data_IF_974934712582
#
_entry.id   IF_974934712582
#
_cell.length_a   1.000
_cell.length_b   1.000
_cell.length_c   1.000
_cell.angle_alpha   90.00
_cell.angle_beta   90.00
_cell.angle_gamma   90.00
#
_symmetry.space_group_name_H-M   'P 1'
#
loop_
_entity.id
_entity.type
_entity.pdbx_description
1 polymer ?
#
# COMPACT_ATOMS: atom_id res chain seq x y z
N UNK A 1 -7.74 -42.47 13.13
CA UNK A 1 -6.91 -41.10 14.02
C UNK A 1 -7.40 -39.80 13.96
N UNK A 2 -8.15 -39.47 14.73
CA UNK A 2 -8.88 -38.02 14.76
C UNK A 2 -7.30 -36.94 14.78
N UNK A 3 -6.98 -36.15 13.75
CA UNK A 3 -5.96 -35.19 13.92
C UNK A 3 -6.66 -34.26 15.19
N UNK A 4 -6.52 -33.70 16.17
CA UNK A 4 -6.86 -32.89 17.15
C UNK A 4 -7.11 -31.29 16.74
N UNK A 5 -7.90 -30.39 17.17
CA UNK A 5 -7.61 -28.91 16.54
C UNK A 5 -6.53 -28.39 16.89
N UNK A 6 -5.44 -28.91 17.70
CA UNK A 6 -4.18 -28.52 18.72
C UNK A 6 -3.23 -28.76 17.25
N UNK A 7 -3.57 -29.81 16.37
CA UNK A 7 -2.62 -30.61 15.75
C UNK A 7 -2.75 -29.44 14.46
N UNK A 8 -3.70 -29.16 13.80
CA UNK A 8 -4.10 -28.28 12.47
C UNK A 8 -3.48 -27.02 13.00
N UNK A 9 -3.24 -26.49 14.08
CA UNK A 9 -2.78 -25.00 14.68
C UNK A 9 -1.22 -24.96 14.56
N UNK A 10 -0.79 -26.00 15.12
CA UNK A 10 0.74 -26.36 14.93
C UNK A 10 0.80 -26.20 13.45
N UNK A 11 0.36 -26.83 12.21
CA UNK A 11 -0.01 -26.70 10.93
C UNK A 11 0.22 -25.87 10.34
N UNK A 12 -1.14 -25.00 10.62
CA UNK A 12 -1.08 -23.24 10.26
C UNK A 12 -0.10 -22.28 10.35
N UNK A 13 0.41 -22.57 12.03
CA UNK A 13 1.77 -22.08 12.27
C UNK A 13 2.61 -21.78 11.84
N UNK A 14 3.17 -22.82 11.34
CA UNK A 14 4.14 -23.44 11.03
C UNK A 14 4.34 -22.98 9.26
N UNK A 15 3.28 -23.05 8.49
CA UNK A 15 2.80 -23.06 7.46
C UNK A 15 2.89 -21.53 7.03
N UNK A 16 2.48 -20.89 8.03
CA UNK A 16 2.64 -18.91 8.29
C UNK A 16 4.33 -18.78 8.67
N UNK A 17 4.98 -19.65 9.21
CA UNK A 17 6.40 -18.88 9.68
C UNK A 17 7.35 -19.57 8.34
N UNK A 18 7.35 -20.47 7.90
CA UNK A 18 7.43 -20.98 6.75
C UNK A 18 7.83 -19.90 5.35
N UNK A 19 6.44 -19.44 5.34
CA UNK A 19 6.53 -18.63 3.54
C UNK A 19 6.76 -17.31 4.64
N UNK A 20 6.99 -16.39 5.55
CA UNK A 20 7.48 -15.03 5.88
C UNK A 20 8.32 -15.46 6.01
N UNK A 21 9.86 -16.48 6.02
CA UNK A 21 11.38 -16.87 5.94
C UNK A 21 11.25 -16.81 4.48
N UNK A 22 10.76 -17.52 3.72
CA UNK A 22 10.82 -17.77 2.02
C UNK A 22 10.85 -16.23 2.09
N UNK A 23 9.99 -15.19 1.70
CA UNK A 23 10.42 -14.14 1.66
C UNK A 23 11.17 -13.36 1.93
N UNK A 24 11.54 -13.45 3.51
CA UNK A 24 12.70 -12.48 3.87
C UNK A 24 14.41 -13.34 3.23
N UNK A 25 14.18 -14.18 2.87
CA UNK A 25 15.25 -15.25 1.95
C UNK A 25 15.75 -14.91 1.01
N UNK A 26 14.40 -13.93 -0.31
CA UNK A 26 14.19 -13.65 -1.53
C UNK A 26 14.51 -12.24 -1.25
N UNK A 27 14.60 -11.74 -0.15
CA UNK A 27 14.88 -10.17 -0.19
C UNK A 27 13.28 -9.54 -0.32
N UNK A 28 12.11 -10.25 -0.40
CA UNK A 28 11.31 -9.60 -0.99
C UNK A 28 10.63 -8.79 0.44
N UNK A 29 9.30 -7.88 0.51
CA UNK A 29 9.22 -7.10 1.69
C UNK A 29 8.18 -7.75 1.66
N UNK A 30 7.65 -8.30 3.28
CA UNK A 30 6.81 -9.04 3.85
C UNK A 30 6.00 -8.40 3.60
N UNK A 31 5.19 -7.02 3.66
CA UNK A 31 3.86 -6.82 2.86
C UNK A 31 3.27 -7.11 1.61
N UNK A 32 4.44 -8.07 0.96
CA UNK A 32 3.80 -9.00 -0.48
C UNK A 32 3.20 -10.05 -0.20
N UNK A 33 3.43 -11.07 0.86
CA UNK A 33 2.85 -11.82 1.34
C UNK A 33 1.56 -11.56 1.69
N UNK A 34 1.40 -10.66 1.70
CA UNK A 34 -0.29 -10.39 2.92
C UNK A 34 -1.08 -9.46 1.58
N UNK A 35 -0.92 -9.81 0.40
CA UNK A 35 -1.73 -9.51 -0.62
C UNK A 35 -1.97 -10.67 -1.68
N UNK A 36 -1.45 -11.86 -1.46
CA UNK A 36 -1.53 -12.91 -1.99
C UNK A 36 -3.10 -13.49 -1.50
N UNK A 37 -3.66 -14.31 -2.77
CA UNK A 37 -4.93 -14.60 -2.03
C UNK A 37 -4.80 -15.94 -1.16
N UNK A 38 -4.25 -16.42 -1.48
CA UNK A 38 -3.97 -17.82 -0.64
C UNK A 38 -4.05 -17.56 0.89
N UNK A 39 -3.02 -16.85 1.34
CA UNK A 39 -3.01 -15.91 2.56
C UNK A 39 -4.28 -15.68 2.69
N UNK A 40 -4.38 -14.54 2.13
CA UNK A 40 -5.91 -13.87 2.22
C UNK A 40 -7.04 -14.74 2.82
N UNK A 41 -6.94 -15.84 2.01
CA UNK A 41 -8.44 -16.77 2.03
C UNK A 41 -7.87 -17.83 3.74
N UNK A 42 -6.78 -18.04 3.94
CA UNK A 42 -6.40 -18.74 4.64
C UNK A 42 -6.35 -18.21 6.52
N UNK A 43 -6.00 -16.82 6.00
CA UNK A 43 -5.88 -16.34 7.48
C UNK A 43 -6.84 -14.39 6.75
N UNK A 44 -8.06 -14.97 7.23
CA UNK A 44 -8.81 -13.25 6.67
C UNK A 44 -8.44 -12.76 7.78
N UNK A 45 -8.78 -12.64 9.05
CA UNK A 45 -8.77 -11.95 10.40
C UNK A 45 -7.36 -11.17 10.40
N UNK A 46 -6.12 -12.05 10.23
CA UNK A 46 -4.41 -11.12 10.16
C UNK A 46 -4.15 -10.68 9.08
N UNK A 47 -4.66 -10.98 7.82
CA UNK A 47 -4.21 -10.28 6.34
C UNK A 47 -5.19 -9.10 6.92
N UNK A 48 -6.32 -8.62 7.65
CA UNK A 48 -6.97 -7.87 7.43
C UNK A 48 -6.17 -6.48 8.72
N UNK A 49 -5.19 -7.11 10.16
CA UNK A 49 -4.74 -6.62 10.53
C UNK A 49 -3.07 -6.33 9.86
N UNK A 50 -2.19 -6.97 8.77
CA UNK A 50 -1.48 -7.30 8.54
C UNK A 50 -1.99 -6.13 7.21
N UNK A 51 -2.62 -5.70 6.57
CA UNK A 51 -2.77 -4.73 5.84
C UNK A 51 -3.55 -3.42 6.58
N UNK A 52 -3.90 -3.01 7.36
CA UNK A 52 -3.47 -2.05 8.37
C UNK A 52 -2.13 -1.29 8.85
N UNK A 53 -1.01 -2.44 9.09
CA UNK A 53 0.17 -1.56 9.66
C UNK A 53 1.20 -1.77 8.88
N UNK A 54 1.38 -3.01 8.16
CA UNK A 54 2.22 -3.40 7.53
C UNK A 54 1.97 -2.52 5.83
N UNK A 55 1.22 -2.03 5.50
CA UNK A 55 0.97 -1.04 4.31
C UNK A 55 1.46 0.41 4.62
N UNK A 56 1.27 0.78 5.60
CA UNK A 56 1.89 2.36 5.94
C UNK A 56 3.38 2.23 5.62
N UNK A 57 3.53 3.14 5.03
CA UNK A 57 5.36 3.61 4.87
C UNK A 57 5.50 3.90 6.44
N UNK A 58 6.93 3.25 6.71
CA UNK A 58 7.25 3.40 7.84
C UNK A 58 8.22 5.03 8.24
N UNK A 59 8.25 6.01 6.71
CA UNK A 59 8.61 7.23 6.54
C UNK A 59 7.76 8.20 6.04
N UNK A 60 7.83 9.15 6.70
CA UNK A 60 7.31 10.29 6.17
C UNK A 60 7.90 10.85 4.70
N UNK A 61 8.73 10.37 3.96
CA UNK A 61 9.55 10.90 3.12
C UNK A 61 8.52 11.02 1.65
N UNK A 62 7.39 9.95 1.24
CA UNK A 62 6.34 9.94 0.70
C UNK A 62 5.66 10.85 0.79
N UNK A 63 5.45 11.56 1.99
CA UNK A 63 4.10 12.94 1.86
C UNK A 63 5.45 13.73 2.11
N UNK A 64 6.85 14.23 2.31
CA UNK A 64 7.49 15.05 1.89
C UNK A 64 7.85 15.26 0.86
N UNK A 65 7.92 13.93 -0.41
CA UNK A 65 8.14 13.80 -2.22
C UNK A 65 6.50 14.65 -2.21
N UNK A 66 5.45 14.68 -1.95
CA UNK A 66 4.30 15.32 -2.25
C UNK A 66 4.72 16.82 -1.78
N UNK A 67 4.97 17.31 -0.82
CA UNK A 67 5.13 18.63 -0.39
C UNK A 67 5.95 19.07 -0.86
N UNK A 68 6.86 18.49 -1.02
CA UNK A 68 7.90 19.51 -2.38
C UNK A 68 7.69 19.74 -3.79
N UNK A 69 7.29 18.58 -4.09
CA UNK A 69 6.45 18.87 -5.74
C UNK A 69 5.33 19.55 -5.81
N UNK A 70 4.15 19.74 -4.36
CA UNK A 70 3.46 20.31 -4.19
C UNK A 70 4.16 21.95 -3.80
N UNK A 71 4.82 22.26 -3.52
CA UNK A 71 5.56 22.98 -3.57
C UNK A 71 6.10 24.08 -4.73
N UNK A 72 6.12 23.74 -5.65
CA UNK A 72 6.08 24.16 -7.32
C UNK A 72 5.33 24.31 -7.86
N UNK A 73 3.44 23.90 -7.26
CA UNK A 73 2.40 23.88 -7.50
C UNK A 73 2.00 25.46 -6.55
N UNK A 74 2.58 25.66 -5.33
CA UNK A 74 1.79 26.27 -4.63
C UNK A 74 3.36 27.14 -4.60
N UNK A 75 3.30 28.20 -5.38
CA UNK A 75 4.23 29.56 -5.62
C UNK A 75 3.27 30.59 -4.73
N UNK A 76 4.59 31.34 -4.62
CA UNK A 76 4.35 32.46 -3.77
C UNK A 76 3.41 33.64 -4.68
N UNK A 77 3.41 33.69 -5.81
CA UNK A 77 2.98 34.43 -7.00
C UNK A 77 1.46 33.96 -7.03
N UNK A 78 0.92 32.72 -6.26
CA UNK A 78 -0.47 32.71 -6.16
C UNK A 78 -1.46 32.68 -5.06
N UNK A 79 -1.49 33.69 -4.80
CA UNK A 79 -1.99 34.61 -3.04
C UNK A 79 -3.49 33.87 -3.40
N UNK A 80 -4.09 33.25 -2.70
CA UNK A 80 -5.54 32.68 -2.59
C UNK A 80 -5.66 31.37 -3.25
N UNK A 81 -4.77 30.02 -2.91
CA UNK A 81 -5.28 28.84 -2.78
C UNK A 81 -5.94 28.66 -1.97
N UNK A 82 -7.04 28.12 -1.28
CA UNK A 82 -7.53 27.79 -0.40
C UNK A 82 -7.51 26.42 -0.38
N UNK A 83 -7.05 25.61 1.13
CA UNK A 83 -6.66 24.64 1.65
C UNK A 83 -7.46 23.29 0.53
N UNK A 84 -8.78 23.72 0.18
CA UNK A 84 -9.17 23.11 -0.73
C UNK A 84 -8.55 22.80 -1.97
N UNK A 85 -8.22 23.75 -2.95
CA UNK A 85 -8.15 23.69 -3.96
C UNK A 85 -6.94 23.09 -4.32
N UNK A 86 -5.99 23.08 -2.87
CA UNK A 86 -4.35 23.06 -3.11
C UNK A 86 -4.65 21.50 -3.03
N UNK A 87 -5.69 20.81 -2.08
CA UNK A 87 -5.51 19.50 -1.80
C UNK A 87 -6.21 18.55 -3.16
N UNK A 88 -7.16 19.49 -3.60
CA UNK A 88 -7.73 19.03 -4.88
C UNK A 88 -6.58 18.76 -6.11
N UNK A 89 -5.58 19.73 -6.17
CA UNK A 89 -4.90 20.05 -7.27
C UNK A 89 -3.88 19.03 -7.16
N UNK A 90 -3.25 18.81 -6.02
CA UNK A 90 -2.59 17.85 -5.52
C UNK A 90 -3.03 15.86 -5.66
N UNK A 91 -4.65 16.04 -5.28
CA UNK A 91 -5.23 15.03 -5.97
C UNK A 91 -4.93 14.41 -7.16
N UNK A 92 -5.71 15.55 -8.63
CA UNK A 92 -5.11 15.40 -9.79
C UNK A 92 -4.47 15.22 -10.39
N UNK A 93 -3.00 15.89 -9.77
CA UNK A 93 -1.96 15.63 -9.98
C UNK A 93 -1.13 13.87 -10.18
N UNK A 94 -1.63 13.43 -9.00
CA UNK A 94 -1.65 12.08 -8.71
C UNK A 94 -2.39 11.23 -9.28
N UNK A 95 -3.69 11.30 -9.53
CA UNK A 95 -4.89 10.78 -10.10
C UNK A 95 -4.94 11.52 -12.13
N UNK A 96 -4.14 11.78 -12.59
CA UNK A 96 -4.77 12.25 -13.43
C UNK A 96 -5.90 11.69 -14.50
N UNK A 97 -6.07 10.72 -14.83
CA UNK A 97 -6.95 9.98 -14.77
C UNK A 97 -8.64 10.33 -14.21
N UNK A 98 -8.84 10.88 -13.48
CA UNK A 98 -9.89 11.75 -13.14
C UNK A 98 -10.15 13.28 -13.69
N UNK A 99 -9.28 13.73 -14.47
CA UNK A 99 -9.43 14.97 -15.59
C UNK A 99 -9.71 14.47 -16.90
N UNK A 100 -10.83 15.41 -17.54
CA UNK A 100 -11.63 15.20 -18.25
C UNK A 100 -10.63 15.31 -19.40
N UNK A 101 -10.74 14.42 -20.03
CA UNK A 101 -9.40 14.40 -21.67
C UNK A 101 -8.27 13.63 -21.12
N UNK A 102 -8.85 12.89 -20.06
CA UNK A 102 -7.41 11.91 -19.63
C UNK A 102 -8.30 10.15 -19.39
N UNK A 103 -8.96 10.56 -19.08
CA UNK A 103 -9.81 9.08 -18.86
C UNK A 103 -9.16 8.04 -19.56
N UNK A 104 -9.28 7.98 -20.75
CA UNK A 104 -8.51 6.92 -21.81
C UNK A 104 -7.05 7.09 -22.05
N UNK A 105 -6.45 7.28 -20.69
CA UNK A 105 -4.65 7.58 -20.66
C UNK A 105 -4.18 5.91 -20.07
N UNK A 106 -3.29 5.34 -20.61
CA UNK A 106 -3.20 4.33 -19.75
C UNK A 106 -2.72 4.24 -18.38
N UNK A 107 -2.85 3.68 -17.38
CA UNK A 107 -2.27 4.00 -16.26
C UNK A 107 -0.40 3.98 -16.04
N UNK A 108 -0.35 4.88 -15.17
CA UNK A 108 0.87 5.34 -15.18
C UNK A 108 1.41 4.33 -14.37
N UNK A 109 2.49 3.69 -14.99
CA UNK A 109 3.09 2.89 -14.32
C UNK A 109 3.78 3.28 -13.33
N UNK A 110 3.74 2.87 -12.03
CA UNK A 110 3.99 3.18 -10.67
C UNK A 110 5.51 2.46 -10.37
N UNK A 111 6.32 3.31 -10.89
CA UNK A 111 7.65 2.81 -10.78
C UNK A 111 8.36 3.04 -9.49
N UNK A 112 8.51 2.32 -8.35
CA UNK A 112 8.50 1.86 -6.85
C UNK A 112 10.37 2.91 -6.78
#
# INVERSE_FOLDING_TARGET
MASTKSDTAKEQYKYMVDNMLLFLAEGEHIGQLWVREDIKSKFSLLHRVAMAFLCIDPTSAESERNFSSAGRLIDDLRCSLNTWKVEAKIFLHKNPMHIDGFKDMPKPKTTT
#
